data_IF_670834879421
#
_entry.id   IF_670834879421
#
_cell.length_a   1.000
_cell.length_b   1.000
_cell.length_c   1.000
_cell.angle_alpha   90.00
_cell.angle_beta   90.00
_cell.angle_gamma   90.00
#
_symmetry.space_group_name_H-M   'P 1'
#
loop_
_entity.id
_entity.type
_entity.pdbx_description
1 polymer ?
#
# COMPACT_ATOMS: atom_id res chain seq x y z
N UNK A 1 -9.41 17.79 22.57
CA UNK A 1 -8.58 18.20 21.22
C UNK A 1 -9.68 19.00 20.22
N UNK A 2 -9.01 19.93 19.74
CA UNK A 2 -9.98 20.69 18.43
C UNK A 2 -9.66 19.56 17.41
N UNK A 3 -11.02 19.95 16.70
CA UNK A 3 -10.80 18.82 15.58
C UNK A 3 -9.66 18.51 14.75
N UNK A 4 -9.02 17.54 14.18
CA UNK A 4 -7.89 17.96 13.12
C UNK A 4 -8.13 17.31 11.97
N UNK A 5 -7.91 17.99 11.13
CA UNK A 5 -7.91 17.66 9.38
C UNK A 5 -7.07 16.20 9.19
N UNK A 6 -7.82 15.67 8.27
CA UNK A 6 -7.29 14.24 7.93
C UNK A 6 -6.28 13.83 7.74
N UNK A 7 -4.85 14.90 7.11
CA UNK A 7 -3.49 14.98 7.66
C UNK A 7 -2.99 14.50 8.75
N UNK A 8 -3.43 16.21 9.15
CA UNK A 8 -3.39 16.25 10.66
C UNK A 8 -3.27 14.59 11.55
N UNK A 9 -4.56 13.89 11.42
CA UNK A 9 -4.75 12.82 12.23
C UNK A 9 -4.07 11.88 12.00
N UNK A 10 -3.49 11.20 10.35
CA UNK A 10 -2.85 10.61 9.80
C UNK A 10 -1.46 10.47 10.45
N UNK A 11 -0.74 11.82 10.47
CA UNK A 11 0.31 12.65 10.81
C UNK A 11 0.90 11.93 12.07
N UNK A 12 -0.50 12.73 12.81
CA UNK A 12 -0.23 12.64 14.51
C UNK A 12 -0.22 11.02 14.70
N UNK A 13 -0.79 9.90 13.92
CA UNK A 13 -1.22 8.80 14.39
C UNK A 13 0.71 8.12 14.19
N UNK A 14 0.72 8.36 12.50
CA UNK A 14 2.23 7.63 12.41
C UNK A 14 3.67 8.36 13.25
N UNK A 15 3.10 9.15 14.08
CA UNK A 15 4.31 10.35 15.01
C UNK A 15 4.02 9.50 16.33
N UNK A 16 2.89 8.53 16.53
CA UNK A 16 2.42 8.60 17.96
C UNK A 16 2.28 9.28 18.61
N UNK A 17 1.79 10.29 17.98
CA UNK A 17 1.25 12.19 18.96
C UNK A 17 -0.42 11.77 19.03
N UNK A 18 -1.19 12.12 19.84
CA UNK A 18 -2.85 12.45 20.77
C UNK A 18 -3.21 12.47 19.51
N UNK A 19 -4.40 11.31 19.16
CA UNK A 19 -5.23 11.99 17.79
C UNK A 19 -7.13 12.43 18.71
N UNK A 20 -7.74 12.84 17.73
CA UNK A 20 -8.98 12.79 17.84
C UNK A 20 -9.90 12.05 17.94
N UNK A 21 -9.74 11.30 16.73
CA UNK A 21 -10.47 10.06 16.21
C UNK A 21 -10.00 9.07 15.27
N UNK A 22 -9.52 7.41 15.64
CA UNK A 22 -9.14 6.83 14.43
C UNK A 22 -9.11 7.40 13.52
N UNK A 23 -7.91 7.10 12.36
CA UNK A 23 -8.06 7.53 10.71
C UNK A 23 -8.88 6.32 10.22
N UNK A 24 -9.32 6.69 8.65
CA UNK A 24 -9.58 5.29 7.49
C UNK A 24 -8.44 6.24 6.73
N UNK A 25 -7.27 5.64 6.70
CA UNK A 25 -6.51 5.62 5.56
C UNK A 25 -6.13 4.09 5.11
N UNK A 26 -5.03 4.35 4.00
CA UNK A 26 -4.13 3.04 3.78
C UNK A 26 -2.88 3.35 3.11
N UNK A 27 -2.08 2.17 3.27
CA UNK A 27 -0.83 2.12 2.65
C UNK A 27 -0.76 1.48 1.28
N UNK A 28 -1.76 1.37 0.34
CA UNK A 28 -2.80 0.63 -0.72
C UNK A 28 -3.19 1.53 -1.36
N UNK A 29 -3.36 1.21 -3.18
CA UNK A 29 -4.56 2.18 -3.68
C UNK A 29 -5.54 2.61 -2.96
N UNK A 30 -6.16 3.84 -3.08
CA UNK A 30 -7.60 3.84 -2.73
C UNK A 30 -8.17 4.83 -3.46
N UNK A 31 -8.44 4.47 -4.82
CA UNK A 31 -9.18 5.14 -6.10
C UNK A 31 -10.64 4.32 -6.07
N UNK A 32 -11.59 4.63 -6.27
CA UNK A 32 -13.07 4.45 -6.30
C UNK A 32 -13.50 4.90 -7.48
N UNK A 33 -14.60 4.04 -8.49
CA UNK A 33 -15.04 4.61 -9.12
C UNK A 33 -16.03 5.97 -9.21
N UNK A 34 -17.05 5.96 -8.16
CA UNK A 34 -17.53 7.74 -8.17
C UNK A 34 -16.71 8.36 -8.08
N UNK A 35 -15.26 8.78 -7.19
CA UNK A 35 -13.83 8.98 -7.80
C UNK A 35 -13.70 9.55 -9.10
N UNK A 36 -13.75 8.78 -9.55
CA UNK A 36 -13.18 8.81 -10.70
C UNK A 36 -14.52 9.09 -11.88
N UNK A 37 -15.46 9.02 -11.93
CA UNK A 37 -17.10 9.68 -12.30
C UNK A 37 -16.89 11.67 -12.08
N UNK A 38 -16.90 11.96 -10.78
CA UNK A 38 -16.97 12.77 -10.48
C UNK A 38 -15.83 13.68 -11.24
N UNK A 39 -14.64 12.99 -10.91
CA UNK A 39 -13.83 13.68 -11.90
C UNK A 39 -13.94 13.91 -13.78
N UNK A 40 -14.85 13.17 -13.82
CA UNK A 40 -15.12 12.74 -15.61
C UNK A 40 -14.26 12.24 -16.54
N UNK A 41 -13.70 11.10 -16.14
CA UNK A 41 -12.40 10.38 -16.34
C UNK A 41 -12.79 9.20 -16.18
N UNK A 42 -12.24 8.26 -17.60
CA UNK A 42 -12.54 6.78 -17.59
C UNK A 42 -11.44 5.69 -16.21
N UNK A 43 -11.53 4.98 -16.32
CA UNK A 43 -10.29 4.01 -15.39
C UNK A 43 -8.91 3.68 -15.65
N UNK A 44 -9.37 3.54 -17.13
CA UNK A 44 -7.60 3.48 -18.09
C UNK A 44 -6.86 4.73 -17.51
N UNK A 45 -7.34 5.12 -17.79
CA UNK A 45 -6.69 7.20 -18.20
C UNK A 45 -6.40 7.57 -16.94
N UNK A 46 -6.83 7.07 -15.51
CA UNK A 46 -5.96 7.30 -14.02
C UNK A 46 -4.29 7.26 -14.12
N UNK A 47 -3.75 6.49 -14.70
CA UNK A 47 -2.61 5.67 -14.88
C UNK A 47 -1.84 6.06 -15.77
N UNK A 48 -2.09 7.17 -16.68
CA UNK A 48 -1.27 7.84 -18.07
C UNK A 48 -1.43 8.79 -17.86
N UNK A 49 -1.90 10.03 -16.95
CA UNK A 49 -1.86 11.28 -16.67
C UNK A 49 -2.07 11.69 -15.46
N UNK A 50 -1.26 12.45 -15.20
CA UNK A 50 -0.49 13.31 -13.83
C UNK A 50 -2.32 14.04 -12.72
N UNK A 51 -3.00 14.76 -13.87
CA UNK A 51 -3.64 15.20 -13.09
C UNK A 51 -5.16 14.35 -13.06
N UNK A 52 -5.42 13.67 -14.28
CA UNK A 52 -6.08 12.16 -13.95
C UNK A 52 -5.81 11.36 -12.50
N UNK A 53 -4.93 10.97 -12.47
CA UNK A 53 -4.45 10.34 -11.00
C UNK A 53 -4.76 11.21 -9.52
N UNK A 54 -4.66 12.61 -10.33
CA UNK A 54 -4.19 13.50 -8.82
C UNK A 54 -6.05 13.57 -8.29
N UNK A 55 -6.71 13.94 -9.26
CA UNK A 55 -8.19 14.45 -8.97
C UNK A 55 -9.20 12.89 -8.94
N UNK A 56 -8.80 12.14 -9.50
CA UNK A 56 -9.42 10.39 -9.12
C UNK A 56 -9.28 10.24 -7.74
N UNK A 57 -8.12 10.46 -6.93
CA UNK A 57 -7.92 10.26 -5.59
C UNK A 57 -8.09 11.13 -4.80
N UNK A 58 -8.06 12.62 -5.28
CA UNK A 58 -9.13 13.63 -4.55
C UNK A 58 -10.21 13.14 -4.01
N UNK A 59 -11.44 13.12 -5.45
CA UNK A 59 -12.13 12.66 -5.47
C UNK A 59 -13.03 11.53 -4.88
N UNK A 60 -12.04 10.14 -4.96
CA UNK A 60 -12.38 9.34 -3.96
C UNK A 60 -12.27 9.52 -2.29
N UNK A 61 -10.71 10.09 -2.27
CA UNK A 61 -11.04 11.07 -0.90
C UNK A 61 -12.39 11.66 -0.05
N UNK A 62 -12.43 12.67 -0.78
CA UNK A 62 -13.72 13.26 -0.87
C UNK A 62 -14.86 13.02 -0.36
N UNK A 63 -15.43 12.22 -1.29
CA UNK A 63 -16.64 11.12 -1.64
C UNK A 63 -16.69 10.28 -0.03
N UNK A 64 -15.85 9.58 -0.02
CA UNK A 64 -16.06 8.40 0.87
C UNK A 64 -14.83 8.82 2.48
N UNK A 65 -14.66 9.95 2.26
CA UNK A 65 -14.49 10.21 3.84
C UNK A 65 -13.36 9.90 4.52
N UNK A 66 -12.11 9.27 3.03
CA UNK A 66 -10.68 8.65 3.32
C UNK A 66 -10.03 9.87 3.70
N UNK A 67 -9.11 9.70 5.10
CA UNK A 67 -8.12 10.41 5.51
C UNK A 67 -6.44 10.68 4.96
N UNK A 68 -6.54 10.27 3.38
CA UNK A 68 -5.80 9.78 2.87
C UNK A 68 -5.97 9.98 1.23
N UNK A 69 -4.70 10.28 0.27
CA UNK A 69 -5.17 10.07 -1.09
C UNK A 69 -3.50 8.88 -1.22
N UNK A 70 -4.03 8.04 -1.93
CA UNK A 70 -2.60 6.99 -2.37
C UNK A 70 -2.39 6.73 -3.60
N UNK A 71 -0.99 6.98 -3.71
CA UNK A 71 -0.37 6.81 -5.18
C UNK A 71 0.57 5.83 -5.33
N UNK A 72 1.20 5.27 -6.79
CA UNK A 72 0.41 5.03 -8.22
C UNK A 72 -1.09 3.53 -7.69
N UNK A 73 -1.77 3.76 -8.42
CA UNK A 73 -2.44 2.34 -8.48
C UNK A 73 -2.37 0.99 -9.09
N UNK A 74 -1.18 1.24 -9.56
CA UNK A 74 -0.78 0.01 -10.33
C UNK A 74 0.42 -0.68 -10.29
N UNK A 75 1.02 -1.95 -10.39
CA UNK A 75 2.33 -2.52 -9.75
C UNK A 75 3.12 -2.71 -11.37
N UNK A 76 2.93 -1.76 -12.03
CA UNK A 76 3.49 -2.12 -13.57
C UNK A 76 4.45 -1.00 -13.89
N UNK A 77 4.88 0.20 -12.95
CA UNK A 77 5.30 1.38 -13.20
C UNK A 77 6.89 1.04 -13.40
N UNK A 78 7.34 0.37 -11.73
CA UNK A 78 8.58 0.23 -12.19
C UNK A 78 9.41 -0.94 -13.48
N UNK A 79 8.35 -2.35 -13.61
CA UNK A 79 8.67 -2.74 -14.65
C UNK A 79 8.70 -1.99 -16.32
N UNK A 80 8.11 -1.63 -16.36
CA UNK A 80 8.03 -0.17 -17.77
C UNK A 80 9.21 0.69 -17.52
N UNK A 81 9.16 1.37 -16.45
CA UNK A 81 10.77 2.19 -16.82
C UNK A 81 12.00 1.34 -16.74
N UNK A 82 11.53 -0.10 -16.33
CA UNK A 82 12.88 -0.78 -17.18
C UNK A 82 12.84 -1.36 -18.17
N UNK A 83 11.71 -1.34 -18.88
CA UNK A 83 11.33 -1.62 -20.19
C UNK A 83 10.90 -2.70 -21.20
N UNK A 84 9.59 -3.19 -19.65
CA UNK A 84 9.09 -3.91 -19.78
C UNK A 84 7.53 -3.23 -20.90
N UNK A 85 6.88 -3.94 -21.81
CA UNK A 85 5.96 -3.85 -22.40
C UNK A 85 4.69 -3.44 -21.49
N UNK A 86 3.96 -2.32 -21.46
CA UNK A 86 2.71 -2.37 -20.49
C UNK A 86 1.25 -2.36 -21.51
N UNK A 87 0.60 -3.28 -21.52
CA UNK A 87 -1.07 -3.22 -21.78
C UNK A 87 -1.59 -2.38 -20.67
N UNK A 88 -1.93 -1.02 -21.07
CA UNK A 88 -2.42 0.11 -20.47
C UNK A 88 -4.12 0.04 -20.76
N UNK A 89 -4.95 -0.76 -21.59
CA UNK A 89 -6.13 -0.52 -21.98
C UNK A 89 -6.91 0.77 -22.04
N UNK A 90 -6.39 1.67 -22.71
CA UNK A 90 -6.71 2.59 -22.94
C UNK A 90 -8.50 2.50 -23.51
N UNK A 91 -8.63 1.86 -24.50
CA UNK A 91 -9.81 1.87 -24.93
C UNK A 91 -10.94 0.99 -24.49
N UNK A 92 -10.51 0.53 -23.25
CA UNK A 92 -11.17 0.00 -22.58
C UNK A 92 -12.26 0.57 -21.69
N UNK A 93 -13.38 0.62 -21.41
CA UNK A 93 -14.85 1.13 -20.38
C UNK A 93 -14.94 -0.12 -19.17
N UNK A 94 -14.18 -1.21 -19.51
CA UNK A 94 -13.57 -2.10 -18.08
C UNK A 94 -12.77 -1.76 -17.36
N UNK A 95 -13.17 -2.05 -15.69
CA UNK A 95 -11.83 -2.00 -14.65
C UNK A 95 -10.60 -2.49 -14.94
N UNK A 96 -9.86 -2.30 -16.01
CA UNK A 96 -9.00 -3.23 -16.25
C UNK A 96 -7.63 -2.44 -15.63
N UNK A 97 -7.11 -2.81 -14.66
CA UNK A 97 -5.33 -2.48 -14.23
C UNK A 97 -3.91 -2.64 -15.35
N UNK A 98 -3.32 -1.94 -15.66
CA UNK A 98 -2.08 -2.27 -16.45
C UNK A 98 -1.16 -3.65 -16.06
N UNK A 99 -0.94 -4.49 -17.36
CA UNK A 99 -0.36 -5.57 -17.24
C UNK A 99 0.50 -5.59 -17.75
N UNK A 100 1.88 -6.82 -17.95
CA UNK A 100 3.27 -6.72 -18.26
C UNK A 100 2.08 -8.24 -19.39
N UNK A 101 2.24 -8.04 -20.59
CA UNK A 101 1.79 -9.08 -21.72
C UNK A 101 2.86 -10.53 -21.70
N UNK A 102 3.84 -9.68 -21.81
CA UNK A 102 4.78 -10.77 -21.77
C UNK A 102 6.29 -9.98 -21.55
N UNK A 103 6.86 -10.71 -20.73
CA UNK A 103 8.36 -10.71 -19.74
C UNK A 103 9.53 -10.65 -20.86
N UNK A 104 10.33 -9.68 -20.74
CA UNK A 104 11.66 -9.27 -21.61
C UNK A 104 12.88 -10.17 -21.40
N UNK A 105 12.61 -10.73 -20.06
CA UNK A 105 13.87 -11.18 -19.71
C UNK A 105 13.35 -12.75 -19.80
N UNK A 106 14.75 -13.55 -19.53
CA UNK A 106 14.37 -15.32 -19.74
C UNK A 106 15.18 -15.64 -18.11
N UNK A 107 15.73 -15.00 -18.06
CA UNK A 107 16.91 -15.21 -17.05
C UNK A 107 17.57 -14.00 -15.83
N UNK A 108 17.82 -14.18 -14.67
CA UNK A 108 18.09 -13.38 -13.86
C UNK A 108 19.55 -12.65 -13.92
N UNK A 109 20.70 -13.29 -15.01
CA UNK A 109 21.68 -12.05 -15.54
C UNK A 109 21.47 -11.28 -16.86
N UNK A 110 19.81 -11.07 -17.42
CA UNK A 110 19.91 -10.44 -18.20
C UNK A 110 19.41 -9.26 -17.66
N UNK A 111 18.68 -9.36 -16.57
CA UNK A 111 17.75 -8.33 -16.02
C UNK A 111 18.73 -6.47 -15.90
N UNK A 112 18.47 -5.51 -16.46
CA UNK A 112 19.30 -4.54 -16.47
C UNK A 112 18.21 -3.50 -15.56
N UNK A 113 18.53 -2.57 -15.12
CA UNK A 113 18.02 -1.34 -14.47
C UNK A 113 18.81 -0.07 -14.98
N UNK A 114 18.12 0.71 -15.62
CA UNK A 114 18.44 2.15 -15.72
C UNK A 114 18.86 2.93 -14.16
N UNK A 115 19.87 3.79 -14.46
CA UNK A 115 20.50 4.64 -13.64
C UNK A 115 19.58 5.63 -13.38
N UNK A 116 18.72 6.71 -14.14
CA UNK A 116 17.99 7.50 -14.18
C UNK A 116 16.28 6.82 -14.05
N UNK A 117 16.11 5.25 -13.58
CA UNK A 117 14.95 4.91 -13.86
C UNK A 117 13.78 5.47 -13.24
N UNK A 118 14.06 6.42 -12.16
CA UNK A 118 12.98 7.48 -11.76
C UNK A 118 12.00 8.39 -12.67
N UNK A 119 13.01 8.51 -13.45
CA UNK A 119 12.71 9.82 -14.92
C UNK A 119 12.30 9.26 -16.15
N UNK A 120 12.20 7.50 -15.91
CA UNK A 120 11.52 7.09 -17.01
C UNK A 120 10.03 6.07 -16.92
N UNK A 121 9.34 5.92 -17.95
CA UNK A 121 8.42 5.70 -18.31
C UNK A 121 6.85 6.62 -17.15
N UNK A 122 5.80 5.95 -16.74
CA UNK A 122 5.13 6.73 -15.61
C UNK A 122 5.86 6.88 -13.94
N UNK A 123 6.53 6.48 -13.79
CA UNK A 123 7.32 7.38 -12.55
C UNK A 123 7.91 8.53 -12.78
N UNK A 124 8.29 8.78 -14.03
CA UNK A 124 8.41 10.38 -14.01
C UNK A 124 7.49 11.36 -13.53
N UNK A 125 5.95 10.55 -13.99
CA UNK A 125 4.48 11.49 -13.66
C UNK A 125 4.54 12.07 -11.89
N UNK A 126 5.01 11.21 -11.47
CA UNK A 126 4.65 10.28 -10.05
C UNK A 126 4.78 11.97 -9.16
N UNK A 127 6.30 13.04 -8.73
CA UNK A 127 6.39 13.92 -8.65
C UNK A 127 5.09 15.62 -9.24
N UNK A 128 4.61 15.30 -10.41
CA UNK A 128 3.63 16.41 -10.68
C UNK A 128 2.43 15.35 -9.53
N UNK A 129 2.21 14.37 -10.20
CA UNK A 129 0.62 13.91 -9.11
C UNK A 129 0.96 14.99 -7.79
N UNK A 130 1.91 14.55 -7.15
CA UNK A 130 2.13 14.88 -5.63
C UNK A 130 1.62 16.54 -5.84
N UNK A 131 2.52 17.07 -6.40
CA UNK A 131 2.44 18.42 -6.28
C UNK A 131 1.08 18.66 -6.67
N UNK A 132 0.29 18.61 -7.39
CA UNK A 132 -1.32 18.41 -8.12
C UNK A 132 -1.60 18.85 -6.28
N UNK A 133 -1.54 17.15 -5.65
CA UNK A 133 -2.45 17.00 -4.77
C UNK A 133 -2.28 18.31 -3.71
N UNK A 134 -1.16 17.93 -3.05
CA UNK A 134 -0.74 18.98 -2.10
C UNK A 134 -1.12 20.52 -2.56
N UNK A 135 -1.29 20.96 -3.53
CA UNK A 135 -2.19 22.10 -4.25
C UNK A 135 -3.21 22.06 -3.49
N UNK A 136 -4.38 21.33 -4.41
CA UNK A 136 -5.81 20.99 -4.48
C UNK A 136 -6.69 20.33 -3.25
N UNK A 137 -5.86 19.89 -2.54
CA UNK A 137 -6.17 18.93 -0.90
C UNK A 137 -5.33 18.98 -0.21
N UNK A 138 -4.95 20.20 0.13
CA UNK A 138 -3.58 19.97 1.91
C UNK A 138 -4.33 19.52 2.80
N UNK A 139 -5.37 19.31 2.90
CA UNK A 139 -6.18 18.74 4.07
C UNK A 139 -5.89 17.15 4.04
N UNK A 140 -5.73 16.58 2.83
CA UNK A 140 -5.35 15.01 2.53
C UNK A 140 -3.79 14.81 2.75
N UNK A 141 -3.59 13.38 3.64
CA UNK A 141 -2.53 13.02 4.23
C UNK A 141 -2.12 12.50 2.64
N UNK A 142 -0.63 12.79 1.82
CA UNK A 142 -0.74 11.76 0.88
C UNK A 142 0.22 10.82 1.17
N UNK A 143 -0.39 9.39 0.92
CA UNK A 143 0.56 8.08 0.76
C UNK A 143 0.95 7.87 -0.59
N UNK A 144 2.41 7.02 -0.78
CA UNK A 144 2.97 6.22 -1.70
C UNK A 144 3.57 4.90 -1.69
N UNK A 145 3.76 4.39 -2.27
CA UNK A 145 4.04 3.25 -1.89
C UNK A 145 5.01 2.40 -3.33
N UNK A 146 5.82 1.40 -2.90
CA UNK A 146 6.58 0.49 -4.21
C UNK A 146 6.66 -0.35 -3.40
N UNK A 147 6.26 -1.58 -4.76
CA UNK A 147 6.80 -3.03 -4.31
C UNK A 147 8.21 -3.26 -3.69
N UNK A 148 8.31 -4.60 -2.87
CA UNK A 148 9.04 -5.23 -2.29
C UNK A 148 10.24 -5.75 -3.43
N UNK A 149 11.41 -6.25 -3.21
CA UNK A 149 12.44 -6.57 -4.62
C UNK A 149 11.91 -8.25 -5.32
N UNK A 150 11.06 -8.69 -3.95
CA UNK A 150 11.04 -10.21 -4.48
C UNK A 150 9.46 -10.41 -5.40
N UNK A 151 8.63 -9.32 -4.82
CA UNK A 151 7.59 -8.98 -5.83
C UNK A 151 7.74 -8.16 -7.02
N UNK A 152 8.94 -7.44 -6.90
CA UNK A 152 9.29 -6.78 -8.28
C UNK A 152 10.03 -7.91 -9.20
N UNK A 153 10.84 -8.69 -8.57
CA UNK A 153 11.41 -9.71 -9.38
C UNK A 153 10.29 -10.62 -10.29
N UNK A 154 9.36 -10.96 -9.65
CA UNK A 154 7.82 -11.54 -9.92
C UNK A 154 7.30 -11.14 -10.95
N UNK A 155 7.33 -10.04 -10.81
CA UNK A 155 6.66 -8.56 -11.79
C UNK A 155 7.49 -8.98 -13.37
N UNK A 156 8.82 -9.31 -13.37
CA UNK A 156 9.83 -9.12 -14.32
C UNK A 156 10.13 -10.34 -15.04
N UNK A 157 9.95 -10.87 -14.21
CA UNK A 157 10.70 -12.52 -14.57
C UNK A 157 10.04 -13.94 -14.15
N UNK A 158 9.60 -14.73 -14.65
CA UNK A 158 8.70 -16.00 -13.93
C UNK A 158 9.59 -16.41 -12.86
N UNK A 159 8.13 -16.32 -11.97
CA UNK A 159 8.24 -16.41 -10.57
C UNK A 159 8.77 -17.99 -10.38
N UNK A 160 8.79 -19.15 -10.83
CA UNK A 160 9.02 -20.19 -10.82
C UNK A 160 10.78 -20.14 -10.75
N UNK A 161 11.21 -19.72 -11.80
CA UNK A 161 12.53 -19.39 -12.25
C UNK A 161 13.41 -18.37 -10.72
N UNK A 162 12.89 -17.76 -10.01
CA UNK A 162 13.50 -17.03 -8.57
C UNK A 162 13.25 -18.26 -7.40
N UNK A 163 12.07 -18.46 -7.62
CA UNK A 163 11.68 -19.73 -6.00
C UNK A 163 12.77 -21.12 -6.66
N UNK A 164 13.27 -21.29 -7.85
CA UNK A 164 13.99 -22.41 -7.66
C UNK A 164 15.16 -21.97 -7.40
N UNK A 165 15.72 -20.85 -7.76
CA UNK A 165 16.85 -19.90 -7.85
C UNK A 165 17.23 -19.66 -6.33
N UNK A 166 16.41 -19.34 -5.46
CA UNK A 166 16.75 -19.64 -3.89
C UNK A 166 17.48 -20.63 -3.11
N UNK A 167 16.93 -22.03 -3.52
CA UNK A 167 17.92 -22.93 -3.36
C UNK A 167 18.80 -23.62 -4.67
N UNK A 168 18.79 -23.40 -5.84
CA UNK A 168 19.94 -23.82 -6.65
C UNK A 168 21.35 -22.85 -6.96
N UNK A 169 20.81 -21.27 -7.24
CA UNK A 169 21.66 -20.41 -7.62
C UNK A 169 21.47 -19.40 -6.80
N UNK A 170 21.53 -19.07 -5.22
CA UNK A 170 21.26 -18.36 -4.73
C UNK A 170 21.88 -17.40 -4.76
N UNK A 171 23.39 -17.29 -5.48
CA UNK A 171 24.28 -15.72 -5.12
C UNK A 171 23.36 -15.04 -6.52
N UNK A 172 23.01 -15.60 -7.77
CA UNK A 172 22.11 -14.80 -9.02
C UNK A 172 20.96 -14.28 -8.03
N UNK A 173 19.94 -14.84 -7.31
CA UNK A 173 19.03 -14.44 -6.67
C UNK A 173 19.53 -12.88 -5.81
N UNK A 174 20.08 -13.38 -5.11
CA UNK A 174 20.92 -12.21 -4.28
C UNK A 174 21.55 -11.23 -4.92
N UNK A 175 22.46 -11.02 -5.68
CA UNK A 175 22.37 -9.90 -6.99
C UNK A 175 20.96 -9.90 -7.51
N UNK A 176 20.20 -9.93 -8.03
CA UNK A 176 19.15 -9.56 -8.81
C UNK A 176 18.04 -8.75 -7.51
N UNK A 177 17.82 -9.24 -6.42
CA UNK A 177 17.06 -8.70 -5.35
C UNK A 177 18.35 -7.16 -4.27
N UNK A 178 19.25 -7.57 -4.55
CA UNK A 178 19.91 -6.11 -3.88
C UNK A 178 20.15 -5.15 -5.28
N UNK A 179 20.03 -5.15 -6.69
CA UNK A 179 20.02 -4.44 -7.39
C UNK A 179 18.54 -4.13 -7.38
N UNK A 180 17.47 -4.71 -7.54
CA UNK A 180 16.12 -4.41 -7.19
C UNK A 180 15.84 -3.42 -6.11
N UNK A 181 16.60 -3.57 -5.03
CA UNK A 181 16.70 -2.97 -3.63
C UNK A 181 17.02 -1.66 -4.15
N UNK A 182 18.16 -1.58 -4.56
CA UNK A 182 18.63 -0.34 -5.08
C UNK A 182 17.91 0.60 -5.79
N UNK A 183 17.42 -0.24 -6.13
CA UNK A 183 16.23 0.86 -7.31
C UNK A 183 15.10 0.88 -6.50
N UNK A 184 14.15 0.23 -5.47
CA UNK A 184 13.57 0.67 -4.91
C UNK A 184 13.99 1.66 -3.99
N UNK A 185 15.14 2.00 -3.24
CA UNK A 185 15.28 2.82 -2.23
C UNK A 185 15.82 4.29 -2.91
N UNK A 186 16.40 4.22 -4.41
CA UNK A 186 16.22 5.40 -5.13
C UNK A 186 14.73 5.66 -5.95
N UNK A 187 13.63 5.16 -6.00
CA UNK A 187 13.04 5.46 -6.08
C UNK A 187 11.72 6.37 -5.19
N UNK A 188 11.81 5.84 -3.77
CA UNK A 188 11.21 5.72 -3.00
C UNK A 188 11.70 7.05 -2.51
N UNK A 189 13.19 7.54 -2.51
CA UNK A 189 13.83 8.47 -1.56
C UNK A 189 13.12 10.22 -3.03
N UNK A 190 13.42 9.56 -3.95
CA UNK A 190 12.52 10.60 -5.25
C UNK A 190 11.25 10.92 -4.78
N UNK A 191 10.27 9.57 -4.43
CA UNK A 191 9.28 10.34 -3.91
C UNK A 191 8.70 11.11 -2.34
N UNK A 192 9.28 10.72 -1.84
CA UNK A 192 9.89 11.32 -0.68
C UNK A 192 10.35 13.15 -0.94
N UNK A 193 10.93 12.80 -1.75
CA UNK A 193 11.89 14.48 -2.38
C UNK A 193 10.78 14.94 -2.50
N UNK A 194 9.74 14.56 -3.35
CA UNK A 194 8.64 15.00 -4.21
C UNK A 194 7.89 15.57 -3.15
N UNK A 195 7.31 14.73 -1.98
CA UNK A 195 6.79 15.54 -0.52
C UNK A 195 5.60 14.99 -0.23
N UNK A 196 5.58 13.14 -0.79
CA UNK A 196 4.74 12.82 0.18
C UNK A 196 4.48 12.61 1.72
N UNK A 197 3.87 12.61 1.96
CA UNK A 197 3.82 12.44 3.67
C UNK A 197 3.81 11.21 4.18
N UNK A 198 3.93 9.95 3.76
CA UNK A 198 4.36 8.81 4.53
C UNK A 198 4.61 7.70 2.88
N UNK A 199 5.38 6.51 3.03
CA UNK A 199 5.84 5.54 2.01
C UNK A 199 5.58 4.63 2.52
N UNK A 200 4.97 3.82 1.73
CA UNK A 200 4.53 2.00 2.13
C UNK A 200 5.66 0.98 1.40
N UNK A 201 6.70 0.28 2.03
CA UNK A 201 6.60 -1.06 1.29
C UNK A 201 6.18 -2.01 1.15
N UNK A 202 5.36 -2.38 -0.01
CA UNK A 202 4.63 -3.53 -0.15
C UNK A 202 5.33 -5.02 -0.57
N UNK A 203 5.29 -5.73 -0.22
CA UNK A 203 6.01 -6.94 -0.46
C UNK A 203 4.55 -8.72 -0.11
N UNK A 204 3.64 -8.61 -1.37
CA UNK A 204 2.80 -9.51 -1.16
C UNK A 204 3.18 -10.69 -1.60
N UNK A 205 4.16 -10.75 -2.31
CA UNK A 205 5.03 -12.03 -3.05
C UNK A 205 5.30 -13.50 -1.80
N UNK A 206 5.90 -12.62 -0.69
CA UNK A 206 6.70 -13.60 0.26
C UNK A 206 5.76 -13.45 1.47
N UNK A 207 4.38 -13.66 1.90
CA UNK A 207 3.71 -14.64 3.01
C UNK A 207 3.86 -15.98 2.57
N UNK A 208 3.29 -16.51 4.17
CA UNK A 208 3.81 -17.61 4.80
C UNK A 208 3.38 -18.56 3.53
N UNK A 209 2.08 -17.90 3.30
CA UNK A 209 1.33 -18.91 2.50
C UNK A 209 2.23 -19.57 0.62
N UNK A 210 3.48 -18.66 0.84
CA UNK A 210 4.28 -18.86 -0.75
C UNK A 210 5.75 -19.51 -0.16
N UNK A 211 6.66 -18.49 1.08
CA UNK A 211 7.47 -18.77 1.14
C UNK A 211 7.83 -19.30 2.90
N UNK A 212 8.53 -19.98 3.14
CA UNK A 212 9.08 -20.41 4.80
C UNK A 212 9.15 -19.13 5.68
N UNK A 213 8.58 -19.15 6.89
CA UNK A 213 9.50 -18.33 7.43
C UNK A 213 11.42 -18.07 7.49
N UNK A 214 11.79 -19.40 7.42
CA UNK A 214 13.25 -19.11 7.21
C UNK A 214 13.23 -18.80 5.83
N UNK A 215 13.05 -18.62 5.10
CA UNK A 215 13.13 -17.98 3.50
C UNK A 215 13.06 -16.75 4.05
N UNK A 216 12.16 -16.39 4.58
CA UNK A 216 11.62 -15.02 4.26
C UNK A 216 12.79 -14.37 5.67
N UNK A 217 13.22 -15.01 6.66
CA UNK A 217 14.19 -14.62 7.34
C UNK A 217 15.62 -14.31 6.95
N UNK A 218 15.96 -14.86 5.87
CA UNK A 218 17.35 -15.48 5.24
C UNK A 218 17.47 -14.52 3.85
N UNK A 219 16.37 -14.25 3.41
CA UNK A 219 16.19 -14.14 2.03
C UNK A 219 16.07 -12.69 1.61
N UNK A 220 14.43 -12.32 2.83
CA UNK A 220 13.65 -11.35 2.35
C UNK A 220 13.87 -10.06 3.53
N UNK A 221 13.76 -10.30 4.90
CA UNK A 221 14.14 -9.31 6.22
C UNK A 221 15.33 -8.66 5.35
N UNK A 222 16.75 -8.88 5.25
CA UNK A 222 17.81 -8.18 5.00
C UNK A 222 17.01 -6.84 4.10
N UNK A 223 17.01 -7.39 3.08
CA UNK A 223 16.52 -6.68 1.88
C UNK A 223 15.11 -5.25 2.17
N UNK A 224 14.12 -5.95 3.44
CA UNK A 224 13.46 -4.92 3.70
C UNK A 224 13.72 -4.00 4.48
N UNK A 225 14.87 -4.56 5.69
CA UNK A 225 15.23 -3.84 6.90
C UNK A 225 16.18 -2.75 5.67
N UNK A 226 17.13 -3.40 4.65
CA UNK A 226 17.87 -2.33 4.02
C UNK A 226 16.89 -0.71 3.61
N UNK A 227 15.75 -1.16 2.80
CA UNK A 227 15.00 -0.07 2.15
C UNK A 227 14.39 0.87 3.27
N UNK A 228 13.75 0.18 4.23
CA UNK A 228 12.99 0.96 4.77
C UNK A 228 14.33 1.68 5.65
N UNK A 229 15.59 1.14 6.23
CA UNK A 229 16.33 1.80 6.57
C UNK A 229 17.19 3.24 6.15
N UNK A 230 16.73 2.98 4.55
CA UNK A 230 17.21 4.09 3.63
C UNK A 230 16.30 5.14 3.62
N UNK A 231 15.04 5.32 3.64
CA UNK A 231 13.78 5.78 3.59
C UNK A 231 13.56 6.59 5.17
N UNK A 232 13.23 8.21 4.81
CA UNK A 232 12.64 8.76 6.05
C UNK A 232 11.48 8.59 6.28
N UNK A 233 11.42 8.44 7.60
CA UNK A 233 9.96 8.47 8.51
C UNK A 233 8.75 9.53 8.11
N UNK A 234 6.96 9.30 7.65
CA UNK A 234 6.90 7.60 7.87
C UNK A 234 6.77 6.99 7.09
N UNK A 235 7.26 5.67 7.57
CA UNK A 235 7.45 4.17 6.27
C UNK A 235 6.70 3.44 6.97
N UNK A 236 6.00 2.76 6.09
CA UNK A 236 5.01 1.17 6.48
C UNK A 236 5.65 0.25 5.55
N UNK A 237 5.10 -0.97 6.31
CA UNK A 237 5.52 -2.32 5.95
C UNK A 237 4.10 -2.88 5.44
N UNK A 238 3.92 -3.53 4.55
CA UNK A 238 2.93 -4.16 4.16
C UNK A 238 2.94 -5.61 3.38
N UNK A 239 2.33 -6.39 3.86
CA UNK A 239 2.69 -8.05 3.53
C UNK A 239 0.89 -8.69 3.43
N UNK A 240 0.48 -8.82 2.02
CA UNK A 240 -0.88 -9.63 1.96
C UNK A 240 -0.82 -10.96 2.13
N UNK A 241 -1.50 -11.31 2.69
CA UNK A 241 -1.66 -12.76 2.59
C UNK A 241 -1.26 -13.36 4.26
N UNK A 242 -0.96 -14.55 4.51
CA UNK A 242 -0.84 -14.97 5.68
C UNK A 242 0.53 -14.47 6.20
N UNK A 243 0.34 -13.75 7.21
CA UNK A 243 1.86 -12.92 7.84
C UNK A 243 1.72 -13.26 9.52
N UNK A 244 0.65 -14.03 10.38
CA UNK A 244 0.72 -14.31 11.75
C UNK A 244 2.43 -15.26 11.93
N UNK A 245 2.68 -16.05 11.11
CA UNK A 245 4.25 -16.09 11.11
C UNK A 245 5.10 -15.76 10.80
N UNK A 246 4.86 -14.36 10.22
CA UNK A 246 6.33 -13.31 9.87
C UNK A 246 6.11 -12.26 10.76
N UNK A 247 4.94 -12.12 11.81
CA UNK A 247 4.91 -10.76 12.13
C UNK A 247 5.84 -9.89 12.79
N UNK A 248 6.37 -10.51 14.17
CA UNK A 248 7.48 -10.39 14.66
C UNK A 248 8.79 -9.69 13.77
N UNK A 249 9.25 -10.92 13.14
CA UNK A 249 10.06 -10.43 11.93
C UNK A 249 9.57 -9.07 10.77
N UNK A 250 8.40 -8.97 10.45
CA UNK A 250 7.94 -8.18 9.82
C UNK A 250 8.18 -6.40 10.95
N UNK A 251 8.30 -6.37 11.93
CA UNK A 251 8.53 -5.55 13.02
C UNK A 251 10.18 -5.56 13.06
N UNK A 252 10.64 -6.53 12.78
CA UNK A 252 12.15 -6.33 12.78
C UNK A 252 12.60 -5.73 11.86
N UNK A 253 11.72 -4.98 10.56
CA UNK A 253 12.15 -4.65 9.76
C UNK A 253 12.31 -3.42 9.76
N UNK A 254 12.39 -2.33 10.65
CA UNK A 254 12.04 -1.26 11.12
C UNK A 254 11.09 0.03 10.41
N UNK A 255 10.13 -0.87 10.34
CA UNK A 255 8.64 0.19 9.68
C UNK A 255 8.33 1.28 11.22
N UNK A 256 7.58 2.11 11.03
CA UNK A 256 7.39 3.36 12.15
C UNK A 256 5.40 2.20 12.22
N UNK A 257 5.44 1.54 11.32
CA UNK A 257 3.96 0.61 11.40
C UNK A 257 3.51 -0.32 10.30
N UNK A 258 2.87 -1.19 11.10
CA UNK A 258 2.82 -2.62 10.14
C UNK A 258 0.82 -2.66 9.79
N UNK A 259 1.49 -2.57 8.17
CA UNK A 259 -0.24 -2.98 8.09
C UNK A 259 -0.40 -4.34 7.49
N UNK A 260 -1.41 -5.11 7.91
CA UNK A 260 -1.83 -6.76 7.53
C UNK A 260 -3.00 -7.19 7.16
N UNK A 261 -3.13 -8.18 5.94
CA UNK A 261 -4.30 -8.63 5.47
C UNK A 261 -5.43 -9.52 6.34
N UNK A 262 -6.68 -9.30 5.92
CA UNK A 262 -7.66 -9.88 6.20
C UNK A 262 -7.23 -11.09 7.01
N UNK A 263 -6.11 -11.85 6.31
CA UNK A 263 -6.01 -13.07 6.91
C UNK A 263 -5.05 -13.36 8.13
N UNK A 264 -4.71 -11.89 8.46
CA UNK A 264 -4.05 -11.64 9.56
C UNK A 264 -4.44 -11.82 11.01
N UNK A 265 -4.79 -12.21 11.80
CA UNK A 265 -5.38 -12.52 13.38
C UNK A 265 -5.36 -11.11 14.50
N UNK A 266 -5.25 -10.12 14.20
CA UNK A 266 -5.21 -8.77 14.19
C UNK A 266 -5.02 -9.40 16.40
N UNK A 267 -5.98 -9.80 16.90
CA UNK A 267 -5.92 -9.82 18.16
C UNK A 267 -4.19 -11.02 18.36
N UNK A 268 -4.16 -11.81 17.84
CA UNK A 268 -2.54 -12.31 18.41
C UNK A 268 -1.47 -11.82 17.79
N UNK A 269 -1.89 -11.16 16.17
CA UNK A 269 -0.63 -10.01 16.26
C UNK A 269 -0.55 -9.03 17.57
N UNK A 270 -1.63 -8.56 17.49
CA UNK A 270 -1.31 -7.39 19.11
C UNK A 270 -0.77 -7.56 20.10
N UNK A 271 -1.20 -9.13 20.56
CA UNK A 271 -0.49 -9.87 21.35
C UNK A 271 0.83 -10.14 21.62
N UNK A 272 1.56 -10.40 20.48
CA UNK A 272 2.99 -10.48 19.80
C UNK A 272 3.37 -9.24 19.62
N UNK A 273 3.33 -8.28 19.47
CA UNK A 273 3.89 -7.14 18.89
C UNK A 273 3.88 -6.40 20.20
N UNK A 274 2.96 -6.07 21.29
CA UNK A 274 2.73 -5.65 22.39
C UNK A 274 1.84 -3.66 21.98
N UNK A 275 2.15 -3.28 22.71
CA UNK A 275 1.31 -1.89 22.73
C UNK A 275 2.73 -0.68 21.96
N UNK A 276 3.45 -0.87 22.18
CA UNK A 276 4.65 0.12 21.13
C UNK A 276 4.57 0.01 19.78
N UNK A 277 4.16 -0.79 19.22
CA UNK A 277 3.81 -0.72 17.44
C UNK A 277 2.68 -0.69 16.67
N UNK A 278 3.14 0.26 15.86
CA UNK A 278 1.58 0.77 15.02
C UNK A 278 1.14 -0.74 14.37
N UNK A 279 0.10 -0.95 14.06
CA UNK A 279 -0.54 -2.52 13.88
C UNK A 279 -1.75 -1.78 13.26
N UNK A 280 -2.27 -1.64 11.67
CA UNK A 280 -2.74 -1.04 11.43
C UNK A 280 -3.60 -1.94 10.04
N UNK A 281 -4.89 -2.34 10.00
CA UNK A 281 -5.61 -3.51 8.87
C UNK A 281 -7.30 -3.67 9.39
N UNK A 282 -7.90 -4.42 8.97
CA UNK A 282 -7.68 -5.17 7.99
C UNK A 282 -8.89 -5.38 7.62
N UNK A 283 -9.55 -4.51 6.89
CA UNK A 283 -10.64 -4.98 6.23
C UNK A 283 -10.85 -5.65 4.79
N UNK A 284 -11.71 -6.93 5.40
CA UNK A 284 -12.20 -7.47 4.48
C UNK A 284 -12.78 -6.27 2.66
N UNK A 285 -11.59 -6.55 2.08
CA UNK A 285 -11.86 -5.27 0.80
C UNK A 285 -12.97 -5.81 -0.38
N UNK A 286 -13.31 -6.77 -0.74
CA UNK A 286 -14.36 -7.50 -1.37
C UNK A 286 -15.31 -7.72 -0.77
N UNK A 287 -15.59 -8.22 0.63
CA UNK A 287 -16.56 -8.53 1.03
C UNK A 287 -17.58 -7.98 1.92
N UNK A 288 -16.55 -6.38 2.44
CA UNK A 288 -17.19 -5.10 3.04
C UNK A 288 -17.68 -4.35 2.10
N UNK A 289 -16.70 -4.28 0.79
CA UNK A 289 -17.19 -2.97 0.39
C UNK A 289 -17.96 -3.51 -1.03
N UNK A 290 -17.51 -4.29 -1.91
CA UNK A 290 -18.26 -4.35 -3.11
C UNK A 290 -18.65 -6.04 -3.22
N UNK A 291 -19.09 -6.61 -2.23
CA UNK A 291 -20.26 -7.48 -2.25
C UNK A 291 -21.51 -6.85 -2.38
N UNK A 292 -22.30 -7.24 -2.87
CA UNK A 292 -23.57 -6.57 -3.13
C UNK A 292 -24.59 -7.55 -1.97
N UNK A 293 -24.20 -8.12 -1.75
CA UNK A 293 -25.14 -9.69 -0.64
C UNK A 293 -24.66 -9.10 0.76
N UNK A 294 -23.71 -7.76 0.68
CA UNK A 294 -23.15 -7.65 1.99
C UNK A 294 -23.94 -6.38 2.61
N UNK A 295 -24.47 -6.57 3.74
CA UNK A 295 -25.44 -5.38 4.09
C UNK A 295 -24.66 -4.36 4.87
N UNK A 296 -24.90 -2.92 5.28
CA UNK A 296 -24.63 -2.22 5.64
C UNK A 296 -24.00 -2.38 6.93
N UNK A 297 -25.21 -2.77 7.95
CA UNK A 297 -24.67 -3.31 9.49
C UNK A 297 -24.02 -4.32 9.51
N UNK A 298 -23.23 -5.38 8.28
CA UNK A 298 -22.60 -6.22 8.35
C UNK A 298 -21.11 -5.28 8.31
N UNK A 299 -21.04 -4.73 7.62
CA UNK A 299 -20.11 -3.91 7.45
C UNK A 299 -19.15 -2.57 8.65
N UNK A 300 -20.52 -2.53 9.31
CA UNK A 300 -20.18 -2.05 10.71
C UNK A 300 -19.95 -2.48 11.69
N UNK A 301 -20.19 -3.91 11.70
CA UNK A 301 -20.20 -4.90 12.78
C UNK A 301 -18.42 -5.17 12.40
N UNK A 302 -18.01 -5.44 11.55
CA UNK A 302 -17.03 -6.01 10.96
C UNK A 302 -15.73 -4.43 11.39
N UNK A 303 -15.97 -3.13 11.16
CA UNK A 303 -15.56 -2.77 11.97
C UNK A 303 -14.86 -2.36 13.30
N UNK A 304 -15.96 -2.34 13.70
CA UNK A 304 -16.16 -2.15 15.36
C UNK A 304 -15.46 -3.75 15.77
N UNK A 305 -15.16 -4.70 15.34
CA UNK A 305 -14.59 -5.78 16.01
C UNK A 305 -13.24 -5.78 15.88
N UNK A 306 -12.88 -4.88 14.11
CA UNK A 306 -11.19 -4.73 13.76
C UNK A 306 -10.51 -3.99 15.14
N UNK A 307 -11.41 -2.70 14.87
CA UNK A 307 -11.31 -2.09 16.48
C UNK A 307 -10.77 -2.71 17.98
N UNK A 308 -11.87 -2.99 18.26
CA UNK A 308 -11.90 -4.22 19.55
C UNK A 308 -11.13 -4.71 19.47
N UNK A 309 -10.19 -5.75 18.68
CA UNK A 309 -9.35 -6.57 18.33
C UNK A 309 -7.91 -5.59 18.29
N UNK A 310 -8.03 -5.16 18.05
CA UNK A 310 -6.65 -3.54 19.14
C UNK A 310 -5.84 -3.19 17.48
N UNK A 311 -6.46 -3.04 16.40
CA UNK A 311 -5.67 -2.09 15.42
C UNK A 311 -5.90 -0.48 15.93
N UNK A 312 -4.39 0.43 15.60
CA UNK A 312 -4.38 1.49 16.02
C UNK A 312 -4.56 2.46 14.51
N UNK A 313 -5.41 1.88 13.63
CA UNK A 313 -6.05 2.45 12.21
C UNK A 313 -6.50 0.94 11.71
N UNK A 314 -8.26 1.66 11.28
CA UNK A 314 -8.08 0.62 10.10
C UNK A 314 -8.05 1.26 8.84
N UNK A 315 -7.66 -0.07 7.92
CA UNK A 315 -7.09 0.09 6.55
C UNK A 315 -7.51 -1.03 6.15
N UNK A 316 -7.58 -0.86 4.72
CA UNK A 316 -8.03 -1.85 3.64
C UNK A 316 -7.49 -2.90 4.01
N UNK A 317 -7.67 -4.07 4.05
CA UNK A 317 -6.49 -5.59 4.23
C UNK A 317 -5.72 -5.92 2.78
N UNK A 318 -6.04 -5.47 2.05
CA UNK A 318 -5.69 -4.95 0.41
C UNK A 318 -5.68 -3.88 -0.08
N UNK A 319 -5.34 -3.72 -1.81
CA UNK A 319 -6.26 -2.85 -2.47
C UNK A 319 -7.64 -2.60 -2.48
N UNK A 320 -7.71 -1.51 -2.69
CA UNK A 320 -9.33 -1.81 -2.73
C UNK A 320 -9.91 -1.94 -4.31
N UNK A 321 -10.95 -2.60 -4.49
CA UNK A 321 -11.43 -2.67 -5.94
C UNK A 321 -12.58 -1.54 -5.88
N UNK A 322 -11.84 -0.44 -7.10
CA UNK A 322 -12.84 0.57 -7.47
C UNK A 322 -14.02 0.40 -7.78
N UNK A 323 -14.92 -0.80 -8.50
CA UNK A 323 -16.43 -0.83 -8.35
C UNK A 323 -16.73 -1.21 -6.82
N UNK A 324 -17.13 -0.49 -6.57
CA UNK A 324 -17.39 -0.34 -4.65
C UNK A 324 -19.10 0.11 -4.20
N UNK A 325 -19.55 -0.71 -3.18
CA UNK A 325 -20.77 -0.08 -2.87
C UNK A 325 -20.93 1.26 -1.91
N UNK A 326 -21.29 2.40 -2.32
CA UNK A 326 -20.72 3.54 -1.21
C UNK A 326 -21.40 3.48 -0.58
N UNK A 327 -22.57 2.87 -0.01
CA UNK A 327 -23.18 2.60 1.35
C UNK A 327 -22.31 1.84 2.49
N UNK A 328 -21.61 1.24 1.39
CA UNK A 328 -20.65 -0.06 2.52
C UNK A 328 -19.55 1.14 2.64
N UNK A 329 -19.10 1.78 1.31
CA UNK A 329 -17.35 2.35 1.81
C UNK A 329 -17.48 3.29 2.94
N UNK A 330 -18.86 4.33 2.80
CA UNK A 330 -19.07 5.09 3.43
C UNK A 330 -19.34 4.69 4.93
N UNK A 331 -19.78 3.57 5.50
CA UNK A 331 -19.81 2.83 6.73
C UNK A 331 -18.70 2.67 7.47
N UNK A 332 -17.65 2.17 6.53
CA UNK A 332 -16.43 1.97 6.81
C UNK A 332 -15.51 3.03 7.66
N UNK A 333 -15.71 4.07 6.60
CA UNK A 333 -15.22 5.56 7.27
C UNK A 333 -16.27 6.15 8.38
N UNK A 334 -17.21 6.27 8.38
CA UNK A 334 -17.86 6.70 9.34
C UNK A 334 -18.11 6.10 11.01
N UNK A 335 -18.08 4.97 10.48
CA UNK A 335 -17.99 3.88 11.57
C UNK A 335 -16.08 4.01 12.44
N UNK A 336 -15.22 4.22 11.76
CA UNK A 336 -13.80 4.53 12.05
C UNK A 336 -13.65 5.35 12.81
N UNK A 337 -14.43 6.60 11.92
CA UNK A 337 -14.15 8.08 12.82
C UNK A 337 -15.05 8.20 14.06
N UNK A 338 -16.50 7.23 14.07
CA UNK A 338 -16.97 7.34 15.04
C UNK A 338 -16.89 6.73 16.84
N UNK A 339 -16.35 5.14 16.03
CA UNK A 339 -16.17 4.52 17.27
C UNK A 339 -14.64 4.81 17.49
N UNK A 340 -13.76 4.92 16.99
CA UNK A 340 -12.62 5.17 16.98
C UNK A 340 -12.71 6.14 18.23
N UNK A 341 -13.04 6.87 17.79
CA UNK A 341 -13.18 7.99 19.42
C UNK A 341 -13.14 7.80 20.66
N UNK A 342 -13.83 6.30 21.18
CA UNK A 342 -13.69 6.08 22.31
C UNK A 342 -12.89 4.52 22.24
N UNK A 343 -12.48 4.01 21.48
CA UNK A 343 -11.62 2.52 21.25
C UNK A 343 -10.37 2.79 20.76
N UNK A 344 -9.79 3.42 20.82
CA UNK A 344 -8.37 3.94 19.80
C UNK A 344 -7.25 3.62 21.62
N UNK A 345 -6.53 3.29 21.01
CA UNK A 345 -5.51 2.93 22.35
C UNK A 345 -4.62 4.33 21.82
N UNK A 346 -4.56 4.67 20.91
CA UNK A 346 -3.33 5.65 20.77
C UNK A 346 -4.32 6.89 21.16
N UNK A 347 -5.20 7.58 21.28
CA UNK A 347 -5.97 8.02 22.18
C UNK A 347 -6.02 8.25 23.83
N UNK A 348 -5.33 7.31 23.99
CA UNK A 348 -5.13 7.04 25.48
C UNK A 348 -3.78 6.51 25.75
N UNK A 349 -2.83 6.72 25.18
CA UNK A 349 -1.89 5.91 25.49
C UNK A 349 -0.26 6.80 26.00
N UNK A 350 -0.90 8.28 25.77
CA UNK A 350 0.01 9.16 26.26
C UNK A 350 -0.37 10.04 26.88
#
# INVERSE_FOLDING_TARGET
MPELTPKERVMRLLRKEPIDTMPFFSGMGMVVMPGIEKAGINFASVHTDPERMAWSAIWSARLMGFDCVVIPYDMTMESEAMGNTISLYEDSEDILYPTIPEKIWSTMDEVTIPDNIHELGRLAMLPKVIEIIKKEAPELAIGCWQLGPFTQAGQILELDLILKGIFKQKDKVDVLLDNLTDMIIKIGQTLQAAGCDYITLREPGVAADLLSPRTFKGVIQPRLTRILGAWQSPKLLHICGSTDPLIEMMNECGADGLTVDIKCNIAEARQKLGDDVLLMGNVDTYAMTCDPETPVETTVAHIKEIIDNGVDAVMPGCDLWPAIIEANMKAVADTTHEYGKKASPAVGRL
#
